data_IF_079722532061
#
_entry.id   IF_079722532061
#
_cell.length_a   1.000
_cell.length_b   1.000
_cell.length_c   1.000
_cell.angle_alpha   90.00
_cell.angle_beta   90.00
_cell.angle_gamma   90.00
#
_symmetry.space_group_name_H-M   'P 1'
#
loop_
_entity.id
_entity.type
_entity.pdbx_description
1 polymer ?
#
# COMPACT_ATOMS: atom_id res chain seq x y z
N UNK A 1 3.46 3.27 11.76
CA UNK A 1 4.24 2.73 11.12
C UNK A 1 4.22 3.94 10.14
N UNK A 2 5.23 4.50 9.29
CA UNK A 2 6.21 5.54 8.43
C UNK A 2 6.54 5.07 7.48
N UNK A 3 5.45 4.09 6.89
CA UNK A 3 5.85 3.38 5.33
C UNK A 3 5.17 4.14 4.50
N UNK A 4 5.84 4.81 3.67
CA UNK A 4 6.95 4.03 2.50
C UNK A 4 8.14 4.49 2.60
N UNK A 5 8.52 5.46 3.82
CA UNK A 5 9.68 5.63 4.79
C UNK A 5 10.88 4.56 4.75
N UNK A 6 12.13 4.71 4.67
CA UNK A 6 12.90 3.10 4.83
C UNK A 6 13.26 2.96 6.29
N UNK A 7 12.40 3.76 7.14
CA UNK A 7 12.59 4.00 8.51
C UNK A 7 12.86 2.54 9.15
N UNK A 8 12.37 1.50 9.01
CA UNK A 8 12.14 0.15 9.49
C UNK A 8 13.80 -0.49 9.38
N UNK A 9 13.88 -0.14 7.98
CA UNK A 9 15.26 -1.06 7.77
C UNK A 9 16.26 -0.09 8.20
N UNK A 10 16.22 0.92 8.31
CA UNK A 10 17.41 2.07 9.28
C UNK A 10 17.34 1.43 10.48
N UNK A 11 15.76 1.22 11.14
CA UNK A 11 16.23 0.46 12.46
C UNK A 11 16.64 -0.59 12.86
N UNK A 12 16.52 -1.77 11.73
CA UNK A 12 16.79 -2.70 12.11
C UNK A 12 18.38 -3.00 12.08
N UNK A 13 19.04 -2.18 11.13
CA UNK A 13 20.67 -1.48 11.12
C UNK A 13 21.30 -1.59 12.50
N UNK A 14 20.10 -0.88 13.55
CA UNK A 14 20.77 -0.41 14.61
C UNK A 14 20.69 -1.30 15.46
N UNK A 15 20.08 -2.79 15.26
CA UNK A 15 19.96 -3.80 16.26
C UNK A 15 21.40 -4.87 15.69
N UNK A 16 21.76 -5.57 16.68
CA UNK A 16 23.02 -7.03 16.62
C UNK A 16 22.39 -7.87 16.18
N UNK A 17 22.98 -8.26 14.87
CA UNK A 17 22.37 -9.63 14.35
C UNK A 17 21.95 -10.93 15.36
N UNK A 18 22.85 -10.96 16.58
CA UNK A 18 22.49 -12.02 17.42
C UNK A 18 20.72 -11.85 18.25
N UNK A 19 20.33 -10.41 18.12
CA UNK A 19 18.90 -10.19 18.77
C UNK A 19 17.83 -10.12 17.31
N UNK A 20 18.73 -9.64 16.22
CA UNK A 20 17.69 -9.66 15.46
C UNK A 20 17.06 -11.72 14.76
N UNK A 21 18.21 -12.27 15.15
CA UNK A 21 17.73 -13.94 15.58
C UNK A 21 16.74 -13.86 16.06
N UNK A 22 16.35 -13.46 16.89
CA UNK A 22 15.40 -14.11 17.81
C UNK A 22 13.95 -13.68 17.41
N UNK A 23 12.81 -14.34 17.99
CA UNK A 23 11.29 -15.09 16.62
C UNK A 23 10.18 -13.56 16.70
N UNK A 24 10.89 -12.74 17.99
CA UNK A 24 10.08 -11.36 17.60
C UNK A 24 10.12 -10.35 16.69
N UNK A 25 12.03 -10.31 16.65
CA UNK A 25 12.48 -9.69 15.29
C UNK A 25 12.17 -10.16 14.16
N UNK A 26 12.41 -11.48 13.78
CA UNK A 26 12.25 -12.11 12.73
C UNK A 26 10.48 -12.58 12.24
N UNK A 27 9.94 -12.11 13.16
CA UNK A 27 8.24 -11.92 12.53
C UNK A 27 7.99 -10.74 12.18
N UNK A 28 8.84 -9.72 12.94
CA UNK A 28 8.74 -8.01 12.02
C UNK A 28 9.39 -8.10 11.37
N UNK A 29 10.15 -8.68 10.78
CA UNK A 29 11.13 -8.63 9.34
C UNK A 29 10.36 -9.34 8.66
N UNK A 30 9.85 -10.52 8.83
CA UNK A 30 8.44 -11.37 7.62
C UNK A 30 7.94 -10.19 7.31
N UNK A 31 6.93 -9.75 8.34
CA UNK A 31 5.86 -8.93 8.12
C UNK A 31 6.48 -7.21 7.25
N UNK A 32 7.32 -6.58 7.48
CA UNK A 32 8.11 -5.83 6.86
C UNK A 32 8.40 -6.43 5.38
N UNK A 33 9.58 -7.22 5.10
CA UNK A 33 8.84 -8.17 4.05
C UNK A 33 7.78 -8.26 3.01
N UNK A 34 6.81 -8.73 3.60
CA UNK A 34 5.37 -8.83 2.90
C UNK A 34 5.24 -7.68 2.61
N UNK A 35 5.03 -6.91 3.51
CA UNK A 35 4.89 -5.22 3.21
C UNK A 35 5.47 -4.44 1.85
N UNK A 36 6.98 -4.61 1.80
CA UNK A 36 7.93 -3.85 0.93
C UNK A 36 7.29 -5.06 -0.55
N UNK A 37 7.23 -5.89 -0.58
CA UNK A 37 7.03 -6.89 -1.60
C UNK A 37 5.33 -6.85 -2.24
N UNK A 38 4.46 -5.99 -1.57
CA UNK A 38 3.11 -5.73 -1.85
C UNK A 38 1.82 -6.92 -2.05
N UNK A 39 2.46 -8.14 -0.65
CA UNK A 39 2.03 -9.27 -0.25
C UNK A 39 1.41 -9.48 0.90
N UNK A 40 0.14 -8.08 1.03
CA UNK A 40 -0.65 -7.95 1.88
C UNK A 40 -1.48 -8.83 2.69
N UNK A 41 -2.25 -9.91 1.35
CA UNK A 41 -2.41 -11.42 2.02
C UNK A 41 -1.82 -11.93 3.15
N UNK A 42 -0.35 -12.29 2.96
CA UNK A 42 0.42 -12.89 3.43
C UNK A 42 0.76 -12.20 4.78
N UNK A 43 1.12 -10.64 4.83
CA UNK A 43 1.26 -9.90 5.53
C UNK A 43 -0.23 -10.51 6.80
N UNK A 44 -1.39 -10.08 6.19
CA UNK A 44 -2.90 -10.39 7.12
C UNK A 44 -2.59 -10.86 8.00
N UNK A 45 -2.39 -12.54 7.02
CA UNK A 45 -2.60 -13.62 7.66
C UNK A 45 -1.18 -14.19 8.82
N UNK A 46 -0.17 -13.57 8.83
CA UNK A 46 1.21 -13.86 9.18
C UNK A 46 0.94 -12.90 10.82
N UNK A 47 0.22 -11.35 10.51
CA UNK A 47 0.11 -10.62 11.78
C UNK A 47 -1.39 -11.42 12.70
N UNK A 48 -2.18 -12.21 12.00
CA UNK A 48 -3.30 -12.72 12.89
C UNK A 48 -2.63 -13.62 13.73
N UNK A 49 -1.41 -14.35 13.14
CA UNK A 49 -1.14 -15.89 13.91
C UNK A 49 -0.32 -15.11 15.00
N UNK A 50 0.75 -14.12 14.97
CA UNK A 50 1.75 -13.22 15.54
C UNK A 50 1.22 -12.13 16.36
N UNK A 51 -0.49 -11.74 16.81
CA UNK A 51 -0.73 -11.06 17.67
C UNK A 51 -0.45 -10.54 18.63
N UNK A 52 0.36 -11.51 19.76
CA UNK A 52 0.91 -10.83 20.88
C UNK A 52 2.20 -10.29 20.44
N UNK A 53 2.75 -10.27 19.30
CA UNK A 53 3.72 -9.38 18.78
C UNK A 53 3.40 -8.23 18.36
N UNK A 54 2.06 -8.37 17.66
CA UNK A 54 1.77 -6.68 16.95
C UNK A 54 0.98 -5.88 17.82
N UNK A 55 0.38 -6.65 19.07
CA UNK A 55 -0.42 -6.20 19.86
C UNK A 55 0.63 -5.61 21.31
N UNK A 56 1.33 -6.23 21.33
CA UNK A 56 2.63 -5.82 22.15
C UNK A 56 3.50 -4.39 22.15
N UNK A 57 2.95 -3.68 21.48
CA UNK A 57 3.61 -2.48 20.68
C UNK A 57 2.48 -1.12 21.06
N UNK A 58 2.99 -0.43 22.22
CA UNK A 58 2.04 0.37 22.73
C UNK A 58 1.55 1.24 21.07
N UNK A 59 0.56 2.09 21.35
CA UNK A 59 0.01 2.81 20.22
C UNK A 59 -0.72 1.98 18.78
N UNK A 60 -0.21 0.38 18.72
CA UNK A 60 -0.52 0.16 17.42
C UNK A 60 -1.42 -1.04 17.23
N UNK A 61 -2.97 -0.44 18.03
CA UNK A 61 -4.03 -1.30 17.93
C UNK A 61 -4.80 -0.69 17.56
N UNK A 62 -4.65 0.62 17.16
CA UNK A 62 -6.39 1.67 16.46
C UNK A 62 -5.19 2.10 15.26
N UNK A 63 -4.20 2.47 15.08
CA UNK A 63 -3.40 3.37 13.96
C UNK A 63 -2.79 2.23 13.37
N UNK A 64 -2.47 1.54 13.78
CA UNK A 64 -1.53 0.70 12.87
C UNK A 64 -2.07 0.10 11.58
N UNK A 65 -3.54 -1.24 12.06
CA UNK A 65 -4.01 -1.76 10.38
C UNK A 65 -4.40 -0.20 9.92
N UNK A 66 -4.61 1.09 9.99
CA UNK A 66 -5.32 2.08 9.50
C UNK A 66 -3.92 2.69 8.55
N UNK A 67 -2.73 2.47 9.32
CA UNK A 67 -1.72 2.76 8.67
C UNK A 67 -1.35 1.58 7.38
N UNK A 68 -1.24 0.38 7.95
CA UNK A 68 -0.77 -0.55 6.61
C UNK A 68 -2.41 -0.36 5.60
N UNK A 69 -3.12 -0.31 5.81
CA UNK A 69 -4.55 -0.19 4.75
C UNK A 69 -3.85 1.31 4.08
N UNK A 70 -3.74 2.23 4.88
CA UNK A 70 -3.58 3.48 3.72
C UNK A 70 -1.92 3.17 3.15
N UNK A 71 -1.20 2.44 3.71
CA UNK A 71 -0.06 2.08 2.73
C UNK A 71 -0.51 1.30 1.61
N UNK A 72 -1.04 0.36 1.80
CA UNK A 72 -1.62 -0.34 0.70
C UNK A 72 -2.74 0.28 -0.07
N UNK A 73 -3.38 0.92 -0.33
CA UNK A 73 -3.91 2.28 -1.01
C UNK A 73 -3.34 2.61 -1.75
N UNK A 74 -2.15 3.38 -0.98
CA UNK A 74 -0.73 4.16 -1.90
C UNK A 74 -0.28 3.33 -2.51
N UNK A 75 0.00 2.26 -2.38
CA UNK A 75 0.75 1.16 -3.35
C UNK A 75 0.11 0.83 -4.58
N UNK A 76 -1.53 0.50 -4.40
CA UNK A 76 -2.58 0.15 -5.28
C UNK A 76 -2.48 1.43 -6.53
N UNK A 77 -2.78 2.24 -5.41
CA UNK A 77 -2.85 4.10 -6.57
C UNK A 77 -1.99 4.17 -7.73
N UNK A 78 -0.49 3.79 -6.89
CA UNK A 78 0.76 3.98 -8.10
C UNK A 78 0.57 3.18 -9.22
N UNK A 79 0.02 1.36 -9.03
CA UNK A 79 0.03 0.28 -9.60
C UNK A 79 -1.11 0.01 -10.43
N UNK A 80 -2.38 0.44 -9.78
CA UNK A 80 -3.50 0.53 -11.04
C UNK A 80 -4.20 1.54 -11.08
N UNK A 81 -4.67 1.70 -12.00
CA UNK A 81 -6.09 2.63 -12.87
C UNK A 81 -7.27 1.96 -12.10
N UNK A 82 -7.74 0.97 -12.42
CA UNK A 82 -8.49 0.00 -12.23
C UNK A 82 -8.18 -1.44 -11.86
N UNK A 83 -8.90 -1.39 -10.44
CA UNK A 83 -8.60 -2.40 -9.89
C UNK A 83 -9.83 -3.26 -9.49
N UNK A 84 -9.69 -4.84 -9.55
CA UNK A 84 -11.27 -5.72 -8.86
C UNK A 84 -11.08 -5.31 -7.60
N UNK A 85 -12.65 -5.71 -7.20
CA UNK A 85 -12.86 -5.36 -5.71
C UNK A 85 -12.52 -6.67 -4.86
N UNK A 86 -12.06 -7.69 -5.18
CA UNK A 86 -11.36 -8.81 -4.64
C UNK A 86 -9.99 -7.94 -4.23
N UNK A 87 -9.21 -8.04 -5.16
CA UNK A 87 -8.06 -7.34 -5.27
C UNK A 87 -7.71 -6.46 -4.39
N UNK A 88 -8.73 -5.14 -3.81
CA UNK A 88 -8.98 -4.33 -2.89
C UNK A 88 -8.71 -4.58 -1.57
N UNK A 89 -10.06 -5.56 -1.24
CA UNK A 89 -10.27 -5.85 -0.22
C UNK A 89 -9.37 -6.74 0.48
N UNK A 90 -8.75 -7.56 0.00
CA UNK A 90 -7.75 -8.69 0.14
C UNK A 90 -6.61 -7.65 0.96
N UNK A 91 -6.16 -6.29 -0.10
CA UNK A 91 -5.01 -5.67 0.07
C UNK A 91 -5.40 -5.17 1.92
N UNK A 92 -6.27 -4.52 2.19
CA UNK A 92 -7.33 -3.74 3.46
C UNK A 92 -7.31 -4.58 4.56
N UNK A 93 -7.96 -5.82 4.00
CA UNK A 93 -8.28 -6.64 4.55
C UNK A 93 -10.10 -6.31 5.29
N UNK A 94 -10.31 -5.89 4.32
CA UNK A 94 -11.93 -5.46 4.57
C UNK A 94 -12.43 -5.91 3.77
N UNK A 95 -13.87 -6.69 4.55
CA UNK A 95 -14.94 -7.60 3.57
C UNK A 95 -16.64 -7.19 4.20
N UNK A 96 -17.51 -7.19 3.22
CA UNK A 96 -19.13 -7.30 3.33
C UNK A 96 -19.13 -5.92 3.60
N UNK A 97 -20.13 -5.54 4.47
CA UNK A 97 -20.80 -4.14 4.81
C UNK A 97 -19.66 -3.03 5.00
N UNK A 98 -18.72 -3.50 5.62
CA UNK A 98 -17.69 -2.68 5.93
C UNK A 98 -16.96 -2.11 4.87
N UNK A 99 -16.54 -3.18 3.83
CA UNK A 99 -16.35 -2.41 2.52
C UNK A 99 -16.55 -1.55 1.41
N UNK A 100 -18.16 -2.05 2.06
CA UNK A 100 -19.16 -1.11 0.94
C UNK A 100 -19.33 -0.11 1.69
N UNK A 101 -19.26 0.71 3.03
CA UNK A 101 -18.95 1.70 3.51
C UNK A 101 -17.96 2.41 3.06
N UNK A 102 -16.85 1.56 2.86
CA UNK A 102 -15.53 2.11 2.78
C UNK A 102 -15.46 2.79 1.47
N UNK A 103 -16.13 1.92 0.20
CA UNK A 103 -16.17 2.59 -0.76
C UNK A 103 -16.86 3.76 -1.25
N UNK A 104 -17.95 3.72 -0.38
CA UNK A 104 -19.06 4.91 -0.93
C UNK A 104 -18.49 6.43 -0.23
N UNK A 105 -17.99 6.05 1.03
CA UNK A 105 -16.72 7.28 1.38
C UNK A 105 -15.66 7.33 0.36
N UNK A 106 -14.94 6.02 -0.18
CA UNK A 106 -14.28 7.09 -0.87
C UNK A 106 -14.42 7.70 -1.81
N UNK A 107 -15.40 7.08 -2.51
CA UNK A 107 -16.38 7.69 -3.77
C UNK A 107 -16.46 9.02 -3.53
N UNK A 108 -17.45 9.62 -2.14
CA UNK A 108 -18.08 10.65 -1.70
C UNK A 108 -16.70 11.95 -1.47
N UNK A 109 -15.25 11.23 -1.01
CA UNK A 109 -14.17 12.19 -0.50
C UNK A 109 -13.06 12.47 -1.55
N UNK A 110 -12.85 11.15 -2.40
CA UNK A 110 -11.40 10.75 -2.77
C UNK A 110 -11.16 10.53 -4.04
N UNK A 111 -12.07 10.73 -4.91
CA UNK A 111 -12.55 10.96 -5.91
C UNK A 111 -12.55 9.62 -7.25
N UNK A 112 -12.96 8.41 -6.04
CA UNK A 112 -12.98 6.99 -6.70
C UNK A 112 -14.15 6.81 -7.48
N UNK A 113 -14.10 5.68 -8.98
CA UNK A 113 -15.40 5.51 -9.13
C UNK A 113 -15.91 4.27 -8.87
N UNK A 114 -17.19 3.66 -8.89
CA UNK A 114 -16.98 2.14 -8.88
C UNK A 114 -18.08 1.77 -10.04
N UNK A 115 -17.31 0.92 -11.01
CA UNK A 115 -17.76 0.56 -11.97
C UNK A 115 -18.21 -0.94 -11.90
N UNK A 116 -19.97 -0.74 -12.19
CA UNK A 116 -20.19 -2.35 -12.47
C UNK A 116 -19.95 -3.08 -13.44
N UNK A 117 -19.34 -4.15 -13.48
CA UNK A 117 -18.74 -4.67 -14.50
C UNK A 117 -19.84 -5.90 -15.20
N UNK A 118 -20.45 -5.70 -16.89
CA UNK A 118 -21.03 -6.39 -16.99
C UNK A 118 -20.53 -7.69 -17.30
N UNK A 119 -20.85 -8.13 -15.90
CA UNK A 119 -20.74 -9.77 -15.66
C UNK A 119 -19.16 -10.05 -15.37
N UNK A 120 -18.46 -9.35 -15.53
CA UNK A 120 -16.70 -9.19 -15.04
C UNK A 120 -16.43 -8.68 -13.35
N UNK A 121 -17.72 -8.48 -12.49
CA UNK A 121 -17.60 -8.25 -11.51
C UNK A 121 -17.37 -6.53 -10.75
N UNK A 122 -17.58 -5.89 -10.16
CA UNK A 122 -17.24 -4.66 -9.34
C UNK A 122 -15.98 -4.13 -9.58
N UNK A 123 -15.33 -2.98 -10.65
CA UNK A 123 -14.41 -2.78 -10.29
C UNK A 123 -14.08 -1.51 -9.76
N UNK A 124 -13.18 -0.88 -9.30
CA UNK A 124 -12.86 0.16 -8.71
C UNK A 124 -12.11 1.35 -9.49
N UNK A 125 -12.03 2.25 -10.01
CA UNK A 125 -11.19 3.43 -10.96
C UNK A 125 -10.69 4.09 -10.00
N UNK A 126 -9.31 4.06 -9.53
CA UNK A 126 -8.80 4.91 -8.80
C UNK A 126 -8.62 6.64 -9.59
N UNK A 127 -8.46 7.45 -8.82
CA UNK A 127 -7.53 9.18 -9.27
C UNK A 127 -6.62 8.44 -10.14
N UNK A 128 -6.57 9.39 -11.53
CA UNK A 128 -5.36 9.42 -11.96
C UNK A 128 -3.93 10.01 -11.73
N UNK A 129 -2.50 9.60 -11.98
CA UNK A 129 -1.41 10.30 -11.17
C UNK A 129 -0.64 10.29 -12.56
N UNK A 130 0.75 10.61 -12.29
CA UNK A 130 1.70 10.11 -12.87
C UNK A 130 2.58 8.57 -13.24
N UNK A 131 1.75 8.33 -12.21
CA UNK A 131 2.14 6.50 -12.09
C UNK A 131 1.00 5.11 -12.43
N UNK A 132 -0.29 5.55 -12.46
CA UNK A 132 -1.13 4.91 -12.85
C UNK A 132 -1.94 5.36 -14.40
N UNK A 133 -1.43 6.63 -15.05
CA UNK A 133 -1.95 6.95 -16.26
C UNK A 133 -0.67 7.51 -17.42
N UNK A 134 -0.95 6.42 -18.20
CA UNK A 134 0.74 6.64 -19.39
C UNK A 134 0.38 8.96 -19.73
N UNK A 135 1.18 9.59 -19.52
CA UNK A 135 1.24 10.81 -19.89
C UNK A 135 2.69 11.06 -20.41
N UNK A 136 2.31 11.89 -21.85
CA UNK A 136 4.08 12.32 -22.15
C UNK A 136 4.57 13.05 -21.63
N UNK A 137 5.30 12.79 -21.21
CA UNK A 137 6.43 14.14 -20.27
C UNK A 137 7.26 14.18 -21.74
N UNK A 138 7.34 15.52 -22.48
CA UNK A 138 8.00 15.62 -22.82
C UNK A 138 9.59 16.68 -22.29
N UNK A 139 10.65 15.84 -22.55
CA UNK A 139 11.88 16.77 -22.29
C UNK A 139 12.07 17.61 -22.76
N UNK A 140 12.14 19.13 -22.15
CA UNK A 140 12.63 20.15 -22.90
C UNK A 140 14.32 19.97 -22.35
N UNK A 141 14.89 19.02 -22.09
CA UNK A 141 16.04 19.09 -22.02
C UNK A 141 17.01 18.53 -23.14
N UNK A 142 16.13 17.33 -23.68
CA UNK A 142 16.11 16.65 -24.69
C UNK A 142 16.38 17.33 -26.31
N UNK A 143 15.69 18.95 -26.20
CA UNK A 143 15.47 19.69 -27.38
C UNK A 143 16.67 20.62 -27.14
N UNK A 144 17.58 21.02 -27.83
CA UNK A 144 18.24 22.07 -27.84
C UNK A 144 17.29 23.14 -28.57
N UNK A 145 16.67 24.20 -28.23
CA UNK A 145 16.65 25.56 -29.49
C UNK A 145 17.76 25.83 -30.72
N UNK A 146 17.41 26.16 -31.86
CA UNK A 146 18.11 26.50 -32.58
C UNK A 146 19.04 27.92 -31.99
N UNK A 147 18.11 28.77 -31.21
CA UNK A 147 18.37 29.64 -30.53
C UNK A 147 19.86 29.75 -29.72
N UNK A 148 19.62 28.65 -29.00
CA UNK A 148 20.99 28.43 -27.85
C UNK A 148 22.18 27.76 -28.51
N UNK A 149 22.14 27.59 -29.99
CA UNK A 149 23.37 26.72 -30.74
C UNK A 149 24.07 28.02 -31.56
N UNK A 150 25.40 28.61 -30.75
CA UNK A 150 26.35 29.53 -30.76
C UNK A 150 27.68 28.67 -31.44
#
# INVERSE_FOLDING_TARGET
MAMPAPDFSLCLFLIPERVQMEEQFKTLIVLSHYLETGRFRQFWDEAAKNRHIVEAVPGLNAGFEQAIQTYAIHVLSLTYQKIPRPVLAEAINIEGLSLDKFLEHQAANSGWILEKGHGRGQLIVLPRNEFNHPELKKSAADSVPLEHIT
#
